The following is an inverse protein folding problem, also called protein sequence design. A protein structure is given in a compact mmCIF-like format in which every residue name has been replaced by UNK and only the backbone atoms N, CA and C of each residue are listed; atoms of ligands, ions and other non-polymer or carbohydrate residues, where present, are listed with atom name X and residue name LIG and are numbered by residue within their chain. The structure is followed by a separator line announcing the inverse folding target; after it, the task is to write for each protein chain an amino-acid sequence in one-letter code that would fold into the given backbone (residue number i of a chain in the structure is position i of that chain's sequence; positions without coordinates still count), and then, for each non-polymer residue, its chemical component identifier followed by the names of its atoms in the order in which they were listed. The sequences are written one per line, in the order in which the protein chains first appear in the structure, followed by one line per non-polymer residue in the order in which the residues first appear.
data_IF_301807706597
#
_entry.id   IF_301807706597
#
_cell.length_a   1.000
_cell.length_b   1.000
_cell.length_c   1.000
_cell.angle_alpha   90.00
_cell.angle_beta   90.00
_cell.angle_gamma   90.00
#
_symmetry.space_group_name_H-M   'P 1'
#
loop_
_entity.id
_entity.type
_entity.pdbx_description
1 polymer ?
#
# COMPACT_ATOMS: atom_id res chain seq x y z
N UNK A 1 4.40 7.32 -19.43
CA UNK A 1 5.12 8.19 -18.74
C UNK A 1 6.08 6.46 -17.91
N UNK A 2 7.52 6.53 -18.39
CA UNK A 2 7.89 5.04 -17.81
C UNK A 2 8.82 5.35 -16.52
N UNK A 3 8.18 4.88 -15.90
CA UNK A 3 8.26 3.87 -14.48
C UNK A 3 9.85 4.12 -13.93
N UNK A 4 10.74 5.20 -13.66
CA UNK A 4 11.81 4.52 -13.58
C UNK A 4 12.12 3.47 -12.02
N UNK A 5 13.82 2.53 -12.31
CA UNK A 5 13.30 1.73 -11.54
C UNK A 5 13.33 1.76 -10.18
N UNK A 6 13.35 2.85 -9.08
CA UNK A 6 13.19 3.54 -8.04
C UNK A 6 11.89 4.01 -8.28
N UNK A 7 10.71 4.29 -9.02
CA UNK A 7 9.01 4.69 -8.73
C UNK A 7 7.95 4.11 -8.46
N UNK A 8 7.35 4.71 -7.57
CA UNK A 8 6.51 4.29 -6.84
C UNK A 8 5.53 3.24 -7.98
N UNK A 9 4.66 2.51 -7.65
CA UNK A 9 3.58 2.41 -8.81
C UNK A 9 2.22 2.75 -7.89
N UNK A 10 0.78 3.08 -8.71
CA UNK A 10 0.12 4.17 -8.18
C UNK A 10 -0.59 3.31 -6.78
N UNK A 11 -1.01 2.04 -6.97
CA UNK A 11 -1.28 1.41 -5.80
C UNK A 11 0.39 1.38 -4.63
N UNK A 12 1.34 1.16 -4.91
CA UNK A 12 2.37 1.37 -3.50
C UNK A 12 2.49 2.68 -3.11
N UNK A 13 1.97 3.80 -3.97
CA UNK A 13 1.81 5.04 -3.31
C UNK A 13 0.80 5.28 -2.59
N UNK A 14 -0.80 4.52 -2.64
CA UNK A 14 -1.27 4.58 -1.49
C UNK A 14 -1.30 3.70 -0.31
N UNK A 15 -0.78 2.42 -0.52
CA UNK A 15 -0.12 1.87 0.40
C UNK A 15 0.64 2.55 1.41
N UNK A 16 1.91 3.40 0.58
CA UNK A 16 2.48 3.78 1.55
C UNK A 16 2.08 5.30 2.26
N UNK A 17 1.25 5.88 1.72
CA UNK A 17 0.17 7.37 2.49
C UNK A 17 -0.64 6.58 3.59
N UNK A 18 -1.20 5.18 3.30
CA UNK A 18 -1.62 4.72 4.47
C UNK A 18 -1.27 4.37 5.49
N UNK A 19 0.08 3.20 5.31
CA UNK A 19 1.15 2.92 6.19
C UNK A 19 1.42 4.29 7.13
N UNK A 20 1.65 5.58 6.37
CA UNK A 20 2.34 7.01 6.96
C UNK A 20 0.92 7.76 7.83
N UNK A 21 -0.40 7.14 7.46
CA UNK A 21 -1.79 7.93 8.23
C UNK A 21 -1.58 6.55 9.78
N UNK A 22 -1.73 5.57 9.37
CA UNK A 22 -1.96 4.81 10.58
C UNK A 22 -0.74 4.18 11.41
N UNK A 23 0.60 5.16 11.22
CA UNK A 23 1.57 5.07 12.10
C UNK A 23 1.64 4.02 12.82
N UNK A 24 1.78 3.52 14.20
CA UNK A 24 2.19 2.42 15.30
C UNK A 24 0.93 1.22 15.14
N UNK A 25 -0.65 2.33 14.18
CA UNK A 25 -1.29 1.37 14.05
C UNK A 25 -1.61 0.55 12.25
N UNK A 26 -0.30 0.68 12.26
CA UNK A 26 -0.33 -0.28 10.10
C UNK A 26 -0.25 -1.59 10.32
N UNK A 27 -0.90 -2.07 10.98
CA UNK A 27 -0.72 -3.80 10.59
C UNK A 27 -1.38 -4.04 9.32
N UNK A 28 -1.07 -5.14 8.89
CA UNK A 28 -1.59 -5.37 7.24
C UNK A 28 -3.36 -5.68 7.49
N UNK A 29 -3.77 -5.85 8.56
CA UNK A 29 -5.25 -5.88 8.40
C UNK A 29 -5.61 -4.14 8.15
N UNK A 30 -5.16 -3.48 9.46
CA UNK A 30 -6.12 -2.00 9.49
C UNK A 30 -5.37 -1.31 8.24
N UNK A 31 -4.36 -1.62 7.68
CA UNK A 31 -3.90 -1.14 6.12
C UNK A 31 -4.86 -1.53 5.20
N UNK A 32 -4.84 -2.75 5.22
CA UNK A 32 -6.06 -3.33 4.83
C UNK A 32 -7.84 -2.68 4.38
N UNK A 33 -8.40 -2.23 5.65
CA UNK A 33 -9.41 -1.75 6.18
C UNK A 33 -9.22 -0.60 5.44
N UNK A 34 -8.16 0.74 5.79
CA UNK A 34 -8.03 2.07 5.78
C UNK A 34 -8.08 1.87 4.25
N UNK A 35 -7.22 1.08 3.48
CA UNK A 35 -7.78 1.54 1.82
C UNK A 35 -8.61 1.25 1.21
N UNK A 36 -9.07 -0.24 1.84
CA UNK A 36 -10.98 -0.25 1.66
C UNK A 36 -12.03 0.53 1.94
N UNK A 37 -11.89 1.34 2.73
CA UNK A 37 -12.33 2.05 3.55
C UNK A 37 -12.60 3.50 2.69
N UNK A 38 -11.33 3.71 2.47
CA UNK A 38 -11.35 5.24 1.28
C UNK A 38 -11.24 5.32 0.30
N UNK A 39 -11.44 3.54 -0.83
CA UNK A 39 -11.29 3.93 -1.81
C UNK A 39 -12.17 3.08 -2.83
N UNK A 40 -13.36 2.37 -1.20
CA UNK A 40 -15.05 1.55 -1.63
C UNK A 40 -14.84 0.47 -2.90
N UNK A 41 -13.27 0.46 -2.42
CA UNK A 41 -13.09 -1.25 -3.03
C UNK A 41 -12.38 -2.03 -2.74
N UNK A 42 -12.50 -3.28 -2.68
CA UNK A 42 -12.00 -4.57 -1.97
C UNK A 42 -10.26 -4.33 -2.76
N UNK A 43 -9.37 -4.79 -1.77
CA UNK A 43 -8.54 -5.23 -2.06
C UNK A 43 -7.80 -6.17 -1.52
N UNK A 44 -7.31 -7.67 -2.30
CA UNK A 44 -6.87 -8.51 -2.45
C UNK A 44 -5.32 -8.96 -1.06
N UNK A 45 -5.26 -9.33 0.07
CA UNK A 45 -4.21 -9.45 0.83
C UNK A 45 -3.20 -9.62 -0.15
N UNK A 46 -3.54 -11.01 -0.27
CA UNK A 46 -1.75 -10.74 -2.09
C UNK A 46 -1.28 -9.78 -2.36
N UNK A 47 -2.07 -8.75 -3.24
CA UNK A 47 -1.95 -7.86 -3.63
C UNK A 47 -1.28 -6.85 -2.61
N UNK A 48 -2.07 -6.92 -1.35
CA UNK A 48 -1.04 -5.70 -0.19
C UNK A 48 0.29 -6.21 0.27
N UNK A 49 -0.14 -7.61 -0.12
CA UNK A 49 1.13 -8.14 0.87
C UNK A 49 2.69 -8.11 -0.15
N UNK A 50 2.12 -8.29 -1.32
CA UNK A 50 2.99 -7.72 -2.68
C UNK A 50 4.07 -6.66 -2.65
N UNK A 51 2.99 -5.47 -2.50
CA UNK A 51 3.14 -4.55 -2.38
C UNK A 51 4.11 -3.52 -1.08
N UNK A 52 3.30 -4.20 -0.44
CA UNK A 52 5.10 -3.91 1.24
C UNK A 52 5.79 -4.82 0.96
N UNK A 53 6.05 -5.98 0.11
CA UNK A 53 7.63 -6.46 -0.03
C UNK A 53 7.96 -5.42 -0.93
N UNK A 54 7.95 -5.27 -1.97
CA UNK A 54 8.02 -4.18 -3.29
C UNK A 54 8.84 -2.92 -2.77
N UNK A 55 7.80 -2.31 -1.47
CA UNK A 55 8.32 -1.09 -0.73
C UNK A 55 9.33 -1.37 -0.06
N UNK A 56 9.25 -2.46 0.86
CA UNK A 56 10.55 -2.58 1.71
C UNK A 56 11.70 -2.90 0.71
N UNK A 57 11.45 -3.54 -0.09
CA UNK A 57 13.40 -3.85 -1.19
C UNK A 57 13.24 -2.72 -2.02
N UNK A 58 12.86 -1.67 -1.82
CA UNK A 58 13.45 -0.27 -2.50
C UNK A 58 14.46 0.64 -1.38
#
# INVERSE_FOLDING_TARGET
MRVGKNALGEFEEVVMLTVGILYDEAYGIAVKTEIEKRLDRKVSVGALQSALTRLEDK
#
